data_IF_562961548279
#
_entry.id   IF_562961548279
#
_cell.length_a   1.000
_cell.length_b   1.000
_cell.length_c   1.000
_cell.angle_alpha   90.00
_cell.angle_beta   90.00
_cell.angle_gamma   90.00
#
_symmetry.space_group_name_H-M   'P 1'
#
loop_
_entity.id
_entity.type
_entity.pdbx_description
1 polymer ?
#
# COMPACT_ATOMS: atom_id res chain seq x y z
N UNK A 1 -44.56 -37.01 -19.52
CA UNK A 1 -45.22 -36.59 -18.47
C UNK A 1 -45.99 -38.31 -18.30
N UNK A 2 -45.90 -38.90 -17.63
CA UNK A 2 -46.43 -40.13 -17.73
C UNK A 2 -48.41 -40.20 -17.35
N UNK A 3 -49.13 -40.59 -17.65
CA UNK A 3 -50.45 -40.45 -17.59
C UNK A 3 -50.86 -41.61 -16.46
N UNK A 4 -51.19 -40.74 -15.33
CA UNK A 4 -51.35 -41.44 -13.72
C UNK A 4 -52.79 -42.03 -14.27
N UNK A 5 -52.96 -43.36 -13.98
CA UNK A 5 -54.05 -44.23 -14.37
C UNK A 5 -55.09 -44.34 -13.58
N UNK A 6 -54.25 -44.64 -12.42
CA UNK A 6 -55.03 -45.46 -10.86
C UNK A 6 -54.56 -45.32 -9.54
N UNK A 7 -54.94 -45.53 -8.50
CA UNK A 7 -54.72 -44.35 -7.06
C UNK A 7 -53.34 -45.13 -6.40
N UNK A 8 -53.00 -46.20 -6.91
CA UNK A 8 -51.38 -46.92 -6.75
C UNK A 8 -50.72 -45.91 -6.86
N UNK A 9 -50.76 -45.71 -8.84
CA UNK A 9 -50.03 -44.91 -9.27
C UNK A 9 -49.43 -43.91 -8.73
N UNK A 10 -50.78 -42.76 -8.31
CA UNK A 10 -50.86 -41.98 -7.83
C UNK A 10 -49.81 -41.85 -6.76
N UNK A 11 -50.21 -42.45 -5.75
CA UNK A 11 -49.47 -42.49 -4.66
C UNK A 11 -47.94 -42.92 -4.46
N UNK A 12 -47.23 -43.39 -5.55
CA UNK A 12 -45.83 -43.92 -5.72
C UNK A 12 -45.65 -42.63 -6.05
N UNK A 13 -46.36 -42.22 -7.80
CA UNK A 13 -46.04 -40.55 -8.21
C UNK A 13 -45.57 -39.62 -6.69
N UNK A 14 -46.43 -39.16 -5.73
CA UNK A 14 -46.45 -38.35 -4.44
C UNK A 14 -45.19 -38.50 -3.58
N UNK A 15 -44.79 -40.17 -3.51
CA UNK A 15 -43.95 -40.18 -3.05
C UNK A 15 -42.56 -40.08 -3.33
N UNK A 16 -42.62 -40.10 -4.70
CA UNK A 16 -41.13 -39.73 -5.45
C UNK A 16 -41.22 -38.54 -5.56
N UNK A 17 -42.27 -37.77 -5.98
CA UNK A 17 -42.19 -36.20 -5.71
C UNK A 17 -41.63 -35.57 -4.37
N UNK A 18 -41.98 -35.94 -3.11
CA UNK A 18 -41.48 -35.70 -1.97
C UNK A 18 -40.18 -35.97 -1.94
N UNK A 19 -40.12 -36.97 -1.92
CA UNK A 19 -38.26 -37.59 -1.91
C UNK A 19 -37.72 -36.61 -2.94
N UNK A 20 -38.10 -36.34 -3.99
CA UNK A 20 -37.35 -35.25 -4.97
C UNK A 20 -37.07 -33.99 -4.52
N UNK A 21 -38.36 -33.41 -4.18
CA UNK A 21 -38.78 -31.76 -3.00
C UNK A 21 -38.05 -31.90 -2.32
N UNK A 22 -37.65 -33.10 -1.51
CA UNK A 22 -36.26 -33.18 -0.03
C UNK A 22 -34.91 -32.95 -0.65
N UNK A 23 -34.58 -33.76 -1.59
CA UNK A 23 -33.41 -33.76 -1.94
C UNK A 23 -33.21 -32.14 -2.62
N UNK A 24 -34.14 -31.57 -3.56
CA UNK A 24 -34.06 -30.52 -4.26
C UNK A 24 -33.50 -29.08 -2.67
N UNK A 25 -34.58 -29.28 -2.01
CA UNK A 25 -34.64 -28.60 -0.41
C UNK A 25 -33.19 -28.45 -0.07
N UNK A 26 -33.09 -29.67 0.37
CA UNK A 26 -31.53 -29.90 1.03
C UNK A 26 -30.13 -29.44 0.25
N UNK A 27 -30.02 -29.49 -0.76
CA UNK A 27 -29.44 -28.96 -1.82
C UNK A 27 -29.72 -27.40 -2.15
N UNK A 28 -30.83 -26.76 -1.78
CA UNK A 28 -30.82 -25.23 -2.00
C UNK A 28 -30.66 -24.55 -0.31
N UNK A 29 -30.57 -25.41 0.59
CA UNK A 29 -29.61 -25.22 1.69
C UNK A 29 -28.25 -24.93 2.23
N UNK A 30 -27.88 -26.20 1.42
CA UNK A 30 -26.54 -26.30 0.94
C UNK A 30 -26.10 -25.36 0.39
N UNK A 31 -26.44 -24.73 -0.94
CA UNK A 31 -25.64 -23.73 -2.11
C UNK A 31 -26.20 -22.22 -1.19
N UNK A 32 -27.19 -22.11 -0.55
CA UNK A 32 -27.34 -20.74 0.49
C UNK A 32 -26.40 -20.66 1.72
N UNK A 33 -25.96 -21.98 2.26
CA UNK A 33 -24.46 -21.71 3.49
C UNK A 33 -23.43 -21.45 2.56
N UNK A 34 -23.42 -22.40 1.65
CA UNK A 34 -22.27 -21.89 0.88
C UNK A 34 -21.65 -20.41 0.06
N UNK A 35 -22.88 -20.01 -0.06
CA UNK A 35 -22.96 -18.41 -0.88
C UNK A 35 -22.93 -17.30 0.23
N UNK A 36 -24.11 -18.00 1.17
CA UNK A 36 -23.66 -16.85 3.08
C UNK A 36 -22.30 -17.06 3.30
N UNK A 37 -21.60 -17.69 3.44
CA UNK A 37 -19.94 -18.22 3.52
C UNK A 37 -18.84 -17.13 2.70
N UNK A 38 -19.43 -17.49 1.26
CA UNK A 38 -18.59 -16.96 0.58
C UNK A 38 -18.82 -14.95 0.30
N UNK A 39 -19.67 -14.52 0.46
CA UNK A 39 -20.36 -13.55 0.58
C UNK A 39 -19.47 -13.36 1.97
N UNK A 40 -19.32 -13.51 2.83
CA UNK A 40 -18.43 -13.04 4.23
C UNK A 40 -17.39 -11.84 3.75
N UNK A 41 -17.19 -10.96 4.35
CA UNK A 41 -15.95 -10.10 4.20
C UNK A 41 -14.79 -10.95 4.62
N UNK A 42 -14.39 -11.83 5.35
CA UNK A 42 -13.55 -12.69 5.31
C UNK A 42 -12.92 -13.29 4.25
N UNK A 43 -13.68 -13.91 3.62
CA UNK A 43 -13.70 -14.97 2.69
C UNK A 43 -13.32 -14.39 1.30
N UNK A 44 -14.53 -12.74 0.70
CA UNK A 44 -13.49 -12.19 -0.01
C UNK A 44 -12.41 -11.60 0.17
N UNK A 45 -11.91 -11.42 1.64
CA UNK A 45 -10.57 -10.71 1.48
C UNK A 45 -9.79 -12.01 0.79
N UNK A 46 -10.35 -12.72 1.44
CA UNK A 46 -9.55 -13.80 0.96
C UNK A 46 -9.28 -14.32 -0.22
N UNK A 47 -10.21 -14.66 -1.14
CA UNK A 47 -10.17 -14.93 -2.58
C UNK A 47 -9.69 -13.91 -3.23
N UNK A 48 -9.77 -12.60 -2.68
CA UNK A 48 -9.43 -11.65 -3.42
C UNK A 48 -7.53 -11.20 -3.72
N UNK A 49 -6.84 -11.66 -1.94
CA UNK A 49 -5.61 -12.11 -2.02
C UNK A 49 -4.84 -12.87 -2.60
N UNK A 50 -5.77 -14.26 -2.84
CA UNK A 50 -5.03 -15.53 -3.50
C UNK A 50 -4.93 -15.34 -5.26
N UNK A 51 -5.96 -14.34 -5.47
CA UNK A 51 -6.40 -14.06 -6.90
C UNK A 51 -5.09 -12.84 -7.17
N UNK A 52 -4.67 -11.98 -6.41
CA UNK A 52 -3.49 -11.23 -6.17
C UNK A 52 -2.25 -11.78 -5.68
N UNK A 53 -2.94 -13.09 -5.26
CA UNK A 53 -1.01 -13.81 -5.49
C UNK A 53 -0.78 -14.80 -6.39
N UNK A 54 -1.67 -14.90 -7.26
CA UNK A 54 -1.71 -15.90 -8.14
C UNK A 54 -1.58 -15.22 -9.39
N UNK A 55 -1.41 -13.82 -9.47
CA UNK A 55 -1.38 -12.46 -10.51
C UNK A 55 0.04 -12.34 -10.77
N UNK A 56 1.28 -12.31 -11.07
CA UNK A 56 2.57 -11.80 -11.17
C UNK A 56 2.19 -10.11 -11.16
N UNK A 57 1.26 -10.19 -11.88
CA UNK A 57 0.96 -8.28 -12.71
C UNK A 57 0.71 -7.84 -11.64
N UNK A 58 -0.33 -8.12 -10.99
CA UNK A 58 -1.32 -7.71 -9.27
C UNK A 58 0.00 -7.44 -8.48
N UNK A 59 0.58 -8.25 -8.24
CA UNK A 59 1.45 -8.49 -7.12
C UNK A 59 2.51 -7.25 -7.25
N UNK A 60 3.59 -7.38 -8.37
CA UNK A 60 3.99 -6.43 -9.30
C UNK A 60 3.44 -4.47 -8.65
N UNK A 61 2.09 -4.55 -9.26
CA UNK A 61 1.72 -3.28 -8.76
C UNK A 61 1.52 -2.79 -7.37
N UNK A 62 1.07 -3.86 -6.47
CA UNK A 62 0.88 -3.93 -5.45
C UNK A 62 1.98 -3.42 -4.50
N UNK A 63 2.92 -4.06 -5.06
CA UNK A 63 4.36 -4.19 -4.21
C UNK A 63 4.65 -2.73 -4.80
N UNK A 64 4.93 -2.20 -6.13
CA UNK A 64 4.85 -0.78 -6.09
C UNK A 64 4.68 0.43 -5.63
N UNK A 65 2.83 -0.02 -5.57
CA UNK A 65 2.25 1.12 -4.36
C UNK A 65 2.56 0.99 -3.31
N UNK A 66 2.24 -0.27 -2.65
CA UNK A 66 3.15 -0.35 -1.34
C UNK A 66 4.63 0.25 -0.97
N UNK A 67 5.37 0.23 -2.11
CA UNK A 67 6.53 0.86 -1.60
C UNK A 67 6.36 2.64 -1.94
N UNK A 68 5.35 2.84 -3.01
CA UNK A 68 5.19 4.44 -3.11
C UNK A 68 4.62 4.63 -1.86
N UNK A 69 4.07 4.18 -1.02
CA UNK A 69 3.33 4.48 -0.05
C UNK A 69 3.90 5.09 1.25
N UNK A 70 5.43 3.53 1.34
CA UNK A 70 6.00 3.48 2.08
C UNK A 70 7.21 4.89 2.08
N UNK A 71 7.34 4.80 1.08
CA UNK A 71 8.25 5.58 0.40
C UNK A 71 8.02 6.88 0.69
N UNK A 72 6.62 7.52 0.47
CA UNK A 72 5.91 8.38 0.61
C UNK A 72 5.86 9.06 2.47
N UNK A 73 5.71 8.13 2.96
CA UNK A 73 5.26 8.28 4.41
C UNK A 73 6.95 8.65 4.69
N UNK A 74 7.52 7.48 4.63
CA UNK A 74 9.12 7.76 4.95
C UNK A 74 9.53 9.10 5.15
N UNK A 75 9.36 9.94 3.42
CA UNK A 75 9.44 11.36 3.35
C UNK A 75 9.05 12.29 3.96
N UNK A 76 7.43 12.06 4.09
CA UNK A 76 6.92 12.98 4.89
C UNK A 76 7.42 13.19 6.05
N UNK A 77 7.83 11.65 7.12
CA UNK A 77 8.13 11.63 8.08
C UNK A 77 9.51 12.43 8.24
N UNK A 78 10.34 12.30 7.29
CA UNK A 78 11.68 13.28 7.11
C UNK A 78 11.75 14.49 6.84
N UNK A 79 10.75 14.89 5.80
CA UNK A 79 10.48 16.66 5.35
C UNK A 79 9.63 17.38 6.10
N UNK A 80 8.30 16.74 6.27
CA UNK A 80 7.57 17.63 6.31
C UNK A 80 7.08 17.57 7.94
N UNK A 81 7.69 16.60 8.62
CA UNK A 81 6.56 15.88 9.98
C UNK A 81 7.56 16.29 11.06
N UNK A 82 6.60 16.82 12.18
CA UNK A 82 7.52 17.31 13.66
C UNK A 82 7.93 16.04 14.24
N UNK A 83 8.16 15.18 13.73
CA UNK A 83 9.30 13.91 13.93
C UNK A 83 10.63 13.99 13.73
N UNK A 84 11.17 14.77 13.03
CA UNK A 84 12.10 14.71 12.65
C UNK A 84 13.43 15.22 13.35
N UNK A 85 13.45 15.28 14.70
CA UNK A 85 14.36 15.60 15.51
C UNK A 85 15.00 14.89 15.67
N UNK A 86 15.21 13.25 15.34
CA UNK A 86 15.78 12.24 15.86
C UNK A 86 16.51 11.49 14.50
N UNK A 87 15.45 11.75 13.54
CA UNK A 87 16.53 11.19 12.43
C UNK A 87 17.03 12.49 11.45
N UNK A 88 16.40 13.37 11.51
CA UNK A 88 17.07 14.90 10.75
C UNK A 88 18.52 14.96 11.72
N UNK A 89 18.47 14.74 12.87
CA UNK A 89 19.51 14.99 13.88
C UNK A 89 20.69 14.09 13.65
N UNK A 90 20.37 12.85 13.46
CA UNK A 90 21.09 11.82 12.81
C UNK A 90 22.08 12.12 11.43
N UNK A 91 21.15 12.65 10.52
CA UNK A 91 21.36 12.70 8.89
C UNK A 91 22.56 13.98 9.42
N UNK A 92 22.09 14.77 9.75
CA UNK A 92 22.76 16.24 10.53
C UNK A 92 24.55 15.74 11.20
N UNK A 93 24.10 15.07 11.92
CA UNK A 93 25.34 14.67 12.49
C UNK A 93 26.32 13.74 11.57
N UNK A 94 25.59 12.68 10.99
CA UNK A 94 26.74 12.62 9.63
C UNK A 94 27.37 13.16 8.75
N UNK A 95 26.21 14.19 7.97
CA UNK A 95 26.58 15.56 7.55
C UNK A 95 27.47 16.19 7.93
N UNK A 96 27.73 16.70 8.94
CA UNK A 96 28.47 17.55 10.25
C UNK A 96 29.66 16.48 10.34
N UNK A 97 29.82 15.38 10.59
CA UNK A 97 31.02 14.34 10.57
C UNK A 97 32.03 14.92 8.78
N UNK A 98 30.83 14.40 8.28
CA UNK A 98 31.59 14.13 7.28
C UNK A 98 32.31 15.58 6.28
N UNK A 99 31.44 16.61 6.60
CA UNK A 99 32.01 17.87 6.15
C UNK A 99 32.80 18.08 7.10
N UNK A 100 33.28 18.35 8.67
CA UNK A 100 34.20 18.03 9.59
C UNK A 100 35.42 17.72 9.28
N UNK A 101 35.23 16.14 8.47
CA UNK A 101 36.64 15.38 8.65
C UNK A 101 37.00 15.96 7.15
N UNK A 102 36.65 16.29 6.28
CA UNK A 102 36.75 17.49 5.03
C UNK A 102 37.63 18.36 5.38
N UNK A 103 36.53 19.08 5.93
CA UNK A 103 37.47 20.68 6.26
C UNK A 103 38.36 20.13 7.46
N UNK A 104 38.79 20.11 7.88
CA UNK A 104 39.81 19.15 8.86
C UNK A 104 41.12 18.80 8.02
N UNK A 105 40.58 18.26 6.93
CA UNK A 105 42.06 17.26 5.71
C UNK A 105 41.81 18.45 4.97
N UNK A 106 41.38 19.46 4.79
CA UNK A 106 41.43 20.60 3.83
C UNK A 106 41.24 21.81 3.90
N UNK A 107 41.63 22.26 5.16
CA UNK A 107 41.44 23.65 5.49
C UNK A 107 41.99 25.10 4.60
N UNK A 108 43.02 24.99 3.80
CA UNK A 108 43.17 26.47 2.84
C UNK A 108 41.96 26.29 1.57
N UNK A 109 41.41 25.16 1.07
CA UNK A 109 40.30 25.09 0.24
C UNK A 109 39.48 25.76 0.50
N UNK A 110 38.82 25.53 1.77
CA UNK A 110 37.82 25.76 2.59
C UNK A 110 37.42 27.54 3.35
N UNK A 111 38.47 27.54 3.46
CA UNK A 111 38.86 29.22 3.81
C UNK A 111 38.93 29.66 2.21
N UNK A 112 38.97 29.45 1.23
CA UNK A 112 39.28 30.53 -0.18
C UNK A 112 37.85 30.36 -0.64
N UNK A 113 37.23 29.49 -0.78
CA UNK A 113 35.67 29.32 -0.73
C UNK A 113 34.66 29.94 0.11
N UNK A 114 35.05 30.02 1.10
CA UNK A 114 34.30 31.27 2.31
C UNK A 114 34.75 32.33 2.47
N UNK A 115 35.75 32.61 2.17
CA UNK A 115 36.33 34.25 2.11
C UNK A 115 35.54 34.35 0.58
N UNK A 116 35.69 33.62 -0.79
CA UNK A 116 34.71 33.84 -1.71
C UNK A 116 33.27 34.18 -2.11
N UNK A 117 32.85 33.56 -0.96
CA UNK A 117 31.09 33.56 -0.76
C UNK A 117 31.00 34.84 0.43
N UNK A 118 31.63 34.88 1.15
CA UNK A 118 31.68 36.15 1.78
C UNK A 118 31.72 37.30 1.28
N UNK A 119 32.80 37.04 0.25
CA UNK A 119 33.51 38.14 -0.45
C UNK A 119 32.02 38.66 -1.76
N UNK A 120 31.40 37.91 -2.44
CA UNK A 120 30.18 37.88 -3.02
C UNK A 120 28.91 38.19 -2.29
N UNK A 121 28.67 38.17 -1.26
CA UNK A 121 27.89 38.70 -0.71
C UNK A 121 28.37 40.23 -0.32
N UNK A 122 29.01 40.11 0.45
CA UNK A 122 29.44 41.51 0.95
C UNK A 122 29.69 43.25 -0.42
N UNK A 123 30.44 42.30 -2.03
CA UNK A 123 29.92 43.00 -2.84
C UNK A 123 28.73 43.12 -3.21
N UNK A 124 27.77 42.39 -3.41
CA UNK A 124 26.53 42.77 -3.86
C UNK A 124 25.61 43.96 -2.78
N UNK A 125 26.19 43.94 -1.65
CA UNK A 125 25.69 45.16 -0.75
C UNK A 125 26.52 46.39 -1.13
N UNK A 126 27.84 46.78 -1.64
CA UNK A 126 28.64 47.84 -1.95
C UNK A 126 28.37 48.37 -3.27
N UNK A 127 27.69 47.99 -4.26
CA UNK A 127 27.44 48.02 -5.39
C UNK A 127 25.57 48.82 -5.32
N UNK A 128 25.06 48.69 -4.24
CA UNK A 128 23.90 49.57 -4.24
C UNK A 128 23.69 50.69 -3.09
N UNK A 129 25.15 51.03 -2.35
CA UNK A 129 25.41 52.20 -1.94
C UNK A 129 25.88 53.04 -2.73
N UNK A 130 26.39 53.20 -4.09
CA UNK A 130 27.01 54.23 -4.06
C UNK A 130 26.63 54.14 -5.73
N UNK A 131 25.46 55.50 -5.50
CA UNK A 131 24.58 55.91 -7.10
C UNK A 131 24.56 57.50 -5.97
N UNK A 132 25.01 58.03 -6.87
CA UNK A 132 24.44 59.65 -6.63
C UNK A 132 23.59 59.85 -6.48
#
# INVERSE_FOLDING_TARGET
MQKISSVAELKDAIQLLEVEQKVKGDLLKEQLFITFESLKPANIIKSTLDDIASSPYLLDNILGTAAGLFTGFISKKIFIGASGNKIRKLIGHILQFGITNFVALHPGKIKTLGWSLIQLIIRKKRMHSVKP
#
